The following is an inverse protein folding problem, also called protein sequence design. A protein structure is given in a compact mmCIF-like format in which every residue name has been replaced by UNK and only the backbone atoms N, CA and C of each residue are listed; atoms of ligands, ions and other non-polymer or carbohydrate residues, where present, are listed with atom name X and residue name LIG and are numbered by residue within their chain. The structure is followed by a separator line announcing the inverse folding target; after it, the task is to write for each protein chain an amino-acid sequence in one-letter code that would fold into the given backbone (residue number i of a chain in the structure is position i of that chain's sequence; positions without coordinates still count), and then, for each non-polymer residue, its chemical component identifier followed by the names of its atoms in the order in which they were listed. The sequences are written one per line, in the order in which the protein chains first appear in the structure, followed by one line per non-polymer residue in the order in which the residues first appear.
data_IF_574436622446
#
_entry.id   IF_574436622446
#
_cell.length_a   1.000
_cell.length_b   1.000
_cell.length_c   1.000
_cell.angle_alpha   90.00
_cell.angle_beta   90.00
_cell.angle_gamma   90.00
#
_symmetry.space_group_name_H-M   'P 1'
#
loop_
_entity.id
_entity.type
_entity.pdbx_description
1 polymer ?
#
# COMPACT_ATOMS: atom_id res chain seq x y z
N UNK A 1 -91.55 -7.68 -57.80
CA UNK A 1 -91.13 -6.35 -58.94
C UNK A 1 -89.69 -6.14 -58.73
N UNK A 2 -88.19 -5.68 -58.98
CA UNK A 2 -87.31 -5.16 -59.69
C UNK A 2 -86.53 -4.22 -58.52
N UNK A 3 -85.52 -4.03 -58.50
CA UNK A 3 -84.32 -4.06 -58.92
C UNK A 3 -83.51 -4.12 -58.32
N UNK A 4 -81.97 -4.89 -58.15
CA UNK A 4 -80.40 -4.31 -57.98
C UNK A 4 -80.55 -3.43 -57.35
N UNK A 5 -79.34 -2.90 -57.03
CA UNK A 5 -77.45 -2.99 -57.29
C UNK A 5 -76.47 -3.03 -56.27
N UNK A 6 -75.70 -3.56 -56.98
CA UNK A 6 -74.27 -3.52 -56.04
C UNK A 6 -73.36 -2.19 -55.65
N UNK A 7 -72.70 -2.53 -54.49
CA UNK A 7 -71.73 -1.41 -54.70
C UNK A 7 -70.64 -2.16 -53.68
N UNK A 8 -69.57 -2.33 -54.06
CA UNK A 8 -68.05 -3.12 -53.62
C UNK A 8 -67.38 -1.77 -53.12
N UNK A 9 -67.41 -2.15 -51.53
CA UNK A 9 -66.44 -1.00 -50.63
C UNK A 9 -65.21 -2.14 -50.33
N UNK A 10 -64.13 -1.75 -51.12
CA UNK A 10 -62.80 -2.28 -50.78
C UNK A 10 -62.83 -2.22 -49.18
N UNK A 11 -61.94 -3.26 -48.59
CA UNK A 11 -61.11 -3.89 -47.72
C UNK A 11 -60.02 -2.82 -47.20
N UNK A 12 -59.36 -2.11 -47.07
CA UNK A 12 -58.05 -1.20 -46.71
C UNK A 12 -57.34 -2.50 -45.82
N UNK A 13 -56.86 -3.29 -45.98
CA UNK A 13 -55.63 -4.09 -44.61
C UNK A 13 -54.05 -2.49 -44.71
N UNK A 14 -54.58 -1.91 -43.74
CA UNK A 14 -53.87 -1.56 -43.27
C UNK A 14 -52.39 -2.11 -41.92
N UNK A 15 -51.93 -2.09 -42.77
CA UNK A 15 -50.01 -3.29 -42.16
C UNK A 15 -49.71 -1.89 -41.22
N UNK A 16 -50.19 -2.40 -39.49
CA UNK A 16 -49.31 -1.35 -38.71
C UNK A 16 -48.40 -2.72 -38.46
N UNK A 17 -46.74 -1.79 -38.83
CA UNK A 17 -45.77 -2.29 -38.47
C UNK A 17 -45.36 -1.80 -37.52
N UNK A 18 -45.36 -2.70 -36.09
CA UNK A 18 -45.08 -2.58 -35.14
C UNK A 18 -43.50 -2.68 -34.76
N UNK A 19 -43.10 -1.64 -34.37
CA UNK A 19 -41.45 -1.50 -34.35
C UNK A 19 -41.19 -1.92 -32.59
N UNK A 20 -41.30 -3.34 -32.93
CA UNK A 20 -40.81 -3.73 -31.31
C UNK A 20 -38.96 -3.02 -31.33
N UNK A 21 -39.11 -1.85 -30.51
CA UNK A 21 -38.10 -1.61 -29.69
C UNK A 21 -37.50 -3.00 -29.12
N UNK A 22 -36.42 -3.44 -29.31
CA UNK A 22 -35.86 -4.34 -28.58
C UNK A 22 -35.36 -3.89 -27.50
N UNK A 23 -35.90 -3.48 -26.41
CA UNK A 23 -35.04 -2.85 -24.94
C UNK A 23 -33.71 -3.96 -24.73
N UNK A 24 -32.66 -3.35 -25.63
CA UNK A 24 -31.33 -4.03 -25.04
C UNK A 24 -31.25 -3.79 -23.84
N UNK A 25 -31.64 -4.71 -22.60
CA UNK A 25 -31.52 -4.91 -21.15
C UNK A 25 -29.40 -4.09 -21.17
N UNK A 26 -29.17 -3.29 -20.21
CA UNK A 26 -27.92 -3.96 -20.25
C UNK A 26 -27.15 -5.36 -20.12
N UNK A 27 -26.07 -5.38 -21.10
CA UNK A 27 -25.51 -6.42 -21.44
C UNK A 27 -24.92 -6.87 -19.62
N UNK A 28 -25.33 -8.45 -19.53
CA UNK A 28 -25.04 -8.94 -18.24
C UNK A 28 -23.50 -8.94 -18.41
N UNK A 29 -23.09 -8.02 -17.35
CA UNK A 29 -21.51 -7.62 -17.12
C UNK A 29 -20.98 -9.16 -16.86
N UNK A 30 -19.60 -9.48 -17.03
CA UNK A 30 -19.37 -10.37 -17.00
C UNK A 30 -18.79 -10.77 -15.72
N UNK A 31 -19.19 -11.76 -14.77
CA UNK A 31 -18.80 -12.17 -13.76
C UNK A 31 -17.05 -12.55 -13.82
N UNK A 32 -16.14 -11.17 -12.57
CA UNK A 32 -15.27 -11.33 -12.51
C UNK A 32 -14.27 -12.34 -11.25
N UNK A 33 -13.91 -13.38 -11.72
CA UNK A 33 -13.12 -14.19 -10.44
C UNK A 33 -11.58 -14.37 -10.68
N UNK A 34 -10.95 -13.45 -9.36
CA UNK A 34 -9.39 -13.09 -9.77
C UNK A 34 -8.85 -13.87 -8.41
N UNK A 35 -7.76 -14.29 -8.54
CA UNK A 35 -6.62 -14.42 -7.58
C UNK A 35 -6.15 -13.44 -7.20
N UNK A 36 -5.46 -12.99 -6.02
CA UNK A 36 -4.87 -11.74 -5.25
C UNK A 36 -4.40 -12.67 -4.38
N UNK A 37 -3.24 -12.67 -4.62
CA UNK A 37 -1.66 -13.33 -3.90
C UNK A 37 -1.48 -11.94 -3.19
N UNK A 38 -1.99 -12.37 -1.62
CA UNK A 38 -1.50 -11.37 -0.51
C UNK A 38 -0.11 -11.74 -0.30
N UNK A 39 1.17 -10.40 -0.04
CA UNK A 39 2.37 -10.35 1.07
C UNK A 39 2.06 -10.23 2.12
N UNK A 40 0.86 -10.32 2.93
CA UNK A 40 0.99 -10.09 4.21
C UNK A 40 0.01 -11.35 4.81
N UNK A 41 -0.25 -11.88 5.44
CA UNK A 41 -0.77 -12.66 6.14
C UNK A 41 -2.22 -12.28 6.74
N UNK A 42 -3.71 -13.40 6.59
CA UNK A 42 -4.88 -12.70 6.22
C UNK A 42 -5.39 -11.85 7.82
N UNK A 43 -4.81 -12.95 8.96
CA UNK A 43 -4.68 -12.18 10.72
C UNK A 43 -3.73 -11.35 10.68
N UNK A 44 -2.96 -10.83 10.25
CA UNK A 44 -2.16 -10.03 10.14
C UNK A 44 -2.60 -8.15 10.41
N UNK A 45 -2.75 -7.90 11.83
CA UNK A 45 -3.65 -6.36 11.96
C UNK A 45 -3.58 -5.51 10.49
N UNK A 46 -3.93 -4.72 9.98
CA UNK A 46 -4.12 -3.18 9.28
C UNK A 46 -3.75 -4.03 8.06
N UNK A 47 -2.36 -4.28 7.65
CA UNK A 47 -2.11 -4.68 6.39
C UNK A 47 -3.25 -6.61 5.82
N UNK A 48 -2.94 -7.23 6.42
CA UNK A 48 -3.49 -8.41 6.08
C UNK A 48 -5.07 -8.29 6.09
N UNK A 49 -5.62 -7.71 7.24
CA UNK A 49 -6.85 -7.58 7.64
C UNK A 49 -7.97 -6.59 7.02
N UNK A 50 -7.04 -5.76 6.14
CA UNK A 50 -7.54 -4.87 5.37
C UNK A 50 -7.75 -5.08 3.87
N UNK A 51 -7.13 -6.44 3.27
CA UNK A 51 -7.08 -7.05 2.34
C UNK A 51 -8.46 -8.08 2.27
N UNK A 52 -8.65 -8.68 3.39
CA UNK A 52 -9.39 -9.29 3.41
C UNK A 52 -11.01 -8.70 3.16
N UNK A 53 -10.86 -7.54 3.99
CA UNK A 53 -12.06 -6.68 4.23
C UNK A 53 -12.62 -5.81 3.09
N UNK A 54 -11.08 -5.70 2.27
CA UNK A 54 -11.71 -5.17 0.42
C UNK A 54 -11.81 -5.87 -0.02
N UNK A 55 -11.73 -7.76 -0.17
CA UNK A 55 -12.17 -8.24 -0.85
C UNK A 55 -14.15 -8.74 -0.72
N UNK A 56 -14.11 -8.50 0.02
CA UNK A 56 -15.25 -8.69 0.98
C UNK A 56 -16.37 -7.39 0.58
N UNK A 57 -15.71 -6.22 1.02
CA UNK A 57 -16.83 -4.72 0.30
C UNK A 57 -16.37 -4.88 -0.93
N UNK A 58 -16.05 -5.36 -1.89
CA UNK A 58 -16.03 -6.14 -3.39
C UNK A 58 -17.03 -6.34 -3.75
N UNK A 59 -17.12 -7.68 -3.32
CA UNK A 59 -18.30 -9.17 -3.38
C UNK A 59 -19.54 -8.62 -3.41
N UNK A 60 -19.39 -7.38 -2.26
CA UNK A 60 -21.08 -7.05 -1.48
C UNK A 60 -21.21 -6.06 -2.68
N UNK A 61 -20.47 -5.11 -2.43
CA UNK A 61 -20.92 -3.78 -3.49
C UNK A 61 -21.48 -4.01 -4.70
N UNK A 62 -20.87 -5.45 -5.43
CA UNK A 62 -21.20 -5.77 -6.82
C UNK A 62 -21.86 -6.33 -6.74
N UNK A 63 -22.49 -6.97 -6.06
CA UNK A 63 -23.64 -8.41 -5.42
C UNK A 63 -23.13 -9.49 -6.15
N UNK A 64 -22.40 -9.40 -5.78
CA UNK A 64 -21.14 -10.84 -5.99
C UNK A 64 -19.96 -10.99 -7.44
N UNK A 65 -20.54 -10.18 -8.33
CA UNK A 65 -20.24 -10.39 -9.45
C UNK A 65 -18.77 -10.23 -9.67
N UNK A 66 -18.24 -9.42 -8.95
CA UNK A 66 -16.30 -8.98 -8.83
C UNK A 66 -16.40 -10.20 -7.16
N UNK A 67 -15.69 -10.97 -7.44
CA UNK A 67 -15.46 -12.33 -6.78
C UNK A 67 -13.53 -12.20 -6.44
N UNK A 68 -13.28 -11.98 -5.81
CA UNK A 68 -11.66 -11.96 -6.01
C UNK A 68 -11.19 -13.07 -4.24
N UNK A 69 -10.59 -13.86 -4.72
CA UNK A 69 -9.79 -15.03 -4.15
C UNK A 69 -8.80 -14.35 -3.19
N UNK A 70 -8.76 -14.21 -1.90
CA UNK A 70 -7.63 -13.87 -1.18
C UNK A 70 -6.87 -14.84 -0.97
N UNK A 71 -5.56 -15.25 -1.24
CA UNK A 71 -4.25 -16.05 -0.89
C UNK A 71 -3.09 -16.08 -0.32
N UNK A 72 -3.05 -16.33 0.75
CA UNK A 72 -1.71 -16.25 1.58
C UNK A 72 -0.70 -15.88 1.50
N UNK A 73 0.35 -15.57 1.76
CA UNK A 73 2.10 -15.22 1.57
C UNK A 73 2.36 -16.16 1.23
N UNK A 74 2.84 -16.42 0.01
CA UNK A 74 4.18 -17.50 -0.36
C UNK A 74 2.85 -18.71 -0.61
N UNK A 75 1.64 -18.63 -0.84
CA UNK A 75 0.37 -19.85 -1.77
C UNK A 75 -0.07 -19.97 -2.90
N UNK A 76 0.76 -19.31 -3.89
CA UNK A 76 0.68 -18.87 -5.32
C UNK A 76 2.35 -18.74 -5.64
N UNK A 77 3.06 -17.19 -5.36
CA UNK A 77 3.83 -17.19 -5.47
C UNK A 77 5.08 -16.56 -4.58
N UNK A 78 6.30 -16.61 -3.99
CA UNK A 78 6.65 -16.03 -3.22
C UNK A 78 6.38 -14.44 -3.18
N UNK A 79 6.57 -14.51 -1.80
CA UNK A 79 5.76 -12.73 -1.46
C UNK A 79 6.86 -11.58 -2.16
N UNK A 80 7.82 -11.57 -2.29
CA UNK A 80 8.35 -10.55 -2.86
C UNK A 80 8.51 -10.80 -4.68
N UNK A 81 7.68 -11.61 -4.84
CA UNK A 81 8.06 -11.93 -6.60
C UNK A 81 6.25 -11.60 -7.17
N UNK A 82 5.31 -10.94 -6.13
CA UNK A 82 4.07 -10.89 -6.23
C UNK A 82 4.18 -9.45 -7.80
N UNK A 83 5.28 -8.82 -8.18
CA UNK A 83 5.55 -7.71 -9.12
C UNK A 83 5.56 -8.46 -10.24
N UNK A 84 6.56 -9.12 -10.25
CA UNK A 84 6.66 -10.54 -11.64
C UNK A 84 5.45 -11.23 -12.11
N UNK A 85 5.17 -11.89 -10.76
CA UNK A 85 3.58 -12.53 -10.94
C UNK A 85 2.30 -12.02 -11.45
N UNK A 86 2.15 -10.82 -11.41
CA UNK A 86 1.22 -10.00 -11.67
C UNK A 86 1.43 -9.50 -12.99
N UNK A 87 2.41 -9.06 -12.96
CA UNK A 87 3.27 -8.76 -14.46
C UNK A 87 3.10 -9.52 -15.89
N UNK A 88 3.68 -10.63 -15.15
CA UNK A 88 3.22 -11.96 -16.53
C UNK A 88 1.87 -12.78 -16.45
N UNK A 89 0.76 -12.17 -15.92
CA UNK A 89 -0.47 -12.44 -15.62
C UNK A 89 -0.41 -14.17 -14.48
N UNK A 90 0.38 -14.49 -13.65
CA UNK A 90 0.51 -15.93 -13.28
C UNK A 90 -0.14 -15.48 -11.94
N UNK A 91 -0.92 -14.28 -11.49
CA UNK A 91 -1.56 -14.13 -10.72
C UNK A 91 -2.60 -12.85 -11.34
N UNK A 92 -4.07 -12.82 -10.59
CA UNK A 92 -4.53 -11.33 -11.63
C UNK A 92 -4.32 -10.10 -10.59
N UNK A 93 -4.00 -10.51 -9.43
CA UNK A 93 -3.46 -8.99 -8.70
C UNK A 93 -2.80 -9.66 -7.26
N UNK A 94 -2.12 -8.42 -6.49
CA UNK A 94 -1.01 -8.51 -5.45
C UNK A 94 -2.05 -7.74 -4.53
N UNK A 95 -1.81 -7.57 -3.19
CA UNK A 95 -2.10 -7.21 -1.98
C UNK A 95 -0.71 -7.16 -1.41
N UNK A 96 0.07 -5.98 -1.71
CA UNK A 96 1.31 -5.62 -1.88
C UNK A 96 1.84 -4.21 -1.39
N UNK A 97 2.94 -4.20 -1.37
CA UNK A 97 3.63 -2.55 -1.14
C UNK A 97 4.40 -2.40 -1.98
N UNK A 98 4.23 -0.76 -2.68
CA UNK A 98 5.23 -0.45 -3.98
C UNK A 98 7.03 -1.02 -3.15
N UNK A 99 7.59 -0.93 -2.02
CA UNK A 99 8.81 -1.14 -1.01
C UNK A 99 9.55 -2.36 -1.43
N UNK A 100 8.26 -3.24 -1.64
CA UNK A 100 9.04 -5.08 -2.12
C UNK A 100 9.43 -4.87 -3.31
N UNK A 101 9.59 -3.67 -4.58
CA UNK A 101 10.11 -3.60 -5.40
C UNK A 101 10.84 -2.70 -5.70
N UNK A 102 11.68 -2.16 -4.55
CA UNK A 102 12.95 -1.31 -4.52
C UNK A 102 14.42 -1.85 -5.12
N UNK A 103 14.45 -2.91 -4.84
CA UNK A 103 15.33 -3.32 -5.52
C UNK A 103 15.30 -3.27 -7.14
N UNK A 104 14.86 -3.49 -7.80
CA UNK A 104 14.84 -3.52 -9.50
C UNK A 104 14.11 -2.16 -9.37
N UNK A 105 13.29 -1.37 -8.96
CA UNK A 105 12.97 0.11 -9.11
C UNK A 105 12.56 0.72 -8.09
N UNK A 106 14.09 1.81 -7.61
CA UNK A 106 14.24 1.83 -6.69
C UNK A 106 13.12 3.30 -6.08
N UNK A 107 13.13 4.30 -7.41
CA UNK A 107 11.86 5.15 -7.60
C UNK A 107 10.60 4.71 -7.04
N UNK A 108 10.82 3.24 -6.81
CA UNK A 108 8.52 3.39 -6.14
C UNK A 108 8.63 2.96 -4.81
N UNK A 109 9.48 3.32 -4.39
CA UNK A 109 10.00 3.74 -2.32
C UNK A 109 8.83 4.62 -2.11
N UNK A 110 8.94 5.93 -3.23
CA UNK A 110 8.82 7.11 -2.86
C UNK A 110 6.92 7.11 -2.84
N UNK A 111 6.53 5.84 -3.34
CA UNK A 111 4.98 5.97 -3.20
C UNK A 111 4.23 5.14 -2.25
N UNK A 112 5.31 4.33 -1.46
CA UNK A 112 5.36 3.89 -0.22
C UNK A 112 5.29 4.69 1.20
N UNK A 113 6.85 4.83 1.42
CA UNK A 113 7.49 6.35 2.40
C UNK A 113 8.61 6.66 1.73
N UNK A 114 8.79 7.99 2.89
CA UNK A 114 9.79 8.20 2.43
C UNK A 114 10.85 8.46 3.99
N UNK A 115 12.10 8.72 3.97
CA UNK A 115 12.21 8.91 5.03
C UNK A 115 12.60 10.56 5.32
N UNK A 116 12.24 11.05 6.87
CA UNK A 116 12.18 11.90 6.96
C UNK A 116 10.92 12.63 6.08
N UNK A 117 9.90 11.95 5.55
CA UNK A 117 8.95 12.11 5.11
C UNK A 117 7.74 13.02 5.69
N UNK A 118 6.76 13.40 4.71
CA UNK A 118 5.47 14.02 5.23
C UNK A 118 4.62 13.39 6.67
N UNK A 119 3.84 13.85 7.40
CA UNK A 119 2.71 13.05 7.54
C UNK A 119 1.52 12.28 6.18
N UNK A 120 0.69 11.85 7.07
CA UNK A 120 -0.29 10.91 5.91
C UNK A 120 -0.94 12.11 5.37
N UNK A 121 -1.88 13.33 5.62
CA UNK A 121 -2.34 14.53 4.73
C UNK A 121 -1.60 14.98 3.35
N UNK A 122 0.02 15.25 3.78
CA UNK A 122 0.66 15.74 2.71
C UNK A 122 0.98 14.86 1.83
N UNK A 123 1.31 13.73 2.34
CA UNK A 123 1.85 12.22 1.15
C UNK A 123 0.56 12.09 0.30
N UNK A 124 -0.67 11.54 0.53
CA UNK A 124 -1.99 11.38 -0.04
C UNK A 124 -2.71 12.70 -1.01
N UNK A 125 -2.47 13.86 -0.52
CA UNK A 125 -2.38 15.13 -1.37
C UNK A 125 -1.42 15.16 -2.13
N UNK A 126 -0.02 14.77 -1.95
CA UNK A 126 0.96 14.65 -3.65
C UNK A 126 0.46 13.48 -4.33
N UNK A 127 -0.09 12.65 -3.56
CA UNK A 127 -0.09 10.99 -4.36
C UNK A 127 -1.42 10.99 -5.66
N UNK A 128 -2.25 12.08 -4.78
CA UNK A 128 -3.57 12.65 -5.63
C UNK A 128 -4.05 13.08 -6.29
N UNK A 129 -3.31 14.70 -5.77
CA UNK A 129 -3.85 15.51 -6.97
C UNK A 129 -1.86 16.71 -6.83
N UNK A 130 -1.38 15.79 -6.66
CA UNK A 130 0.09 16.50 -6.77
C UNK A 130 0.48 15.99 -7.83
N UNK A 131 0.48 14.66 -8.22
CA UNK A 131 1.00 14.48 -9.88
C UNK A 131 1.47 13.27 -9.36
N UNK A 132 1.54 12.13 -8.16
CA UNK A 132 2.30 11.58 -7.75
C UNK A 132 1.66 9.95 -8.26
N UNK A 133 0.37 9.73 -8.32
CA UNK A 133 -0.44 8.58 -9.36
C UNK A 133 -0.05 8.51 -10.43
N UNK A 134 0.55 9.70 -11.39
CA UNK A 134 0.12 9.50 -12.98
C UNK A 134 2.03 9.46 -12.89
N UNK A 135 2.77 9.73 -12.21
CA UNK A 135 4.35 8.99 -12.21
C UNK A 135 4.67 7.84 -11.81
N UNK A 136 3.40 7.63 -11.06
CA UNK A 136 3.75 5.86 -10.17
C UNK A 136 2.90 5.41 -11.55
N UNK A 137 2.37 5.73 -12.17
CA UNK A 137 1.35 4.96 -13.45
C UNK A 137 2.54 4.66 -14.38
N UNK A 138 3.34 5.77 -15.01
CA UNK A 138 4.22 5.75 -15.90
C UNK A 138 5.21 4.19 -15.73
N UNK A 139 5.31 3.93 -14.76
CA UNK A 139 6.42 3.15 -13.97
C UNK A 139 6.52 1.72 -13.94
N UNK A 140 4.58 1.62 -13.79
CA UNK A 140 3.48 0.54 -13.20
C UNK A 140 3.10 0.11 -15.22
N UNK A 141 2.67 1.06 -16.06
CA UNK A 141 2.40 0.94 -17.56
C UNK A 141 3.46 0.13 -17.93
N UNK A 142 4.75 0.51 -17.82
CA UNK A 142 5.89 -0.71 -18.50
C UNK A 142 6.29 -1.72 -18.30
N UNK A 143 5.53 -2.21 -17.44
CA UNK A 143 5.37 -3.82 -16.62
C UNK A 143 4.23 -4.45 -16.90
N UNK A 144 3.10 -3.55 -17.85
CA UNK A 144 2.06 -4.31 -18.18
C UNK A 144 0.97 -4.42 -16.70
N UNK A 145 0.97 -3.48 -15.68
CA UNK A 145 0.43 -3.42 -14.47
C UNK A 145 -0.42 -2.39 -14.12
N UNK A 146 -1.05 -2.09 -13.56
CA UNK A 146 -1.82 -1.09 -12.39
C UNK A 146 -1.57 -1.34 -11.31
N UNK A 147 -1.48 0.28 -10.80
CA UNK A 147 -1.18 0.10 -8.99
C UNK A 147 -2.57 0.81 -8.65
N UNK A 148 -2.93 0.61 -7.67
CA UNK A 148 -3.72 1.49 -6.67
C UNK A 148 -3.11 1.54 -5.11
N UNK A 149 -3.63 2.58 -4.48
CA UNK A 149 -3.59 2.88 -3.14
C UNK A 149 -4.06 2.06 -2.40
N UNK A 150 -3.65 0.89 -1.98
CA UNK A 150 -4.51 0.00 -0.93
C UNK A 150 -4.85 0.05 0.47
N UNK A 151 -4.12 0.48 1.50
CA UNK A 151 -4.37 0.60 2.66
C UNK A 151 -3.41 2.35 2.87
N UNK A 152 -3.37 2.49 3.80
CA UNK A 152 -2.61 3.82 4.77
C UNK A 152 -2.66 3.35 5.79
N UNK A 153 -1.37 3.67 6.83
CA UNK A 153 -0.82 3.41 8.03
C UNK A 153 -0.17 4.56 8.99
N UNK A 154 -0.66 4.68 9.88
CA UNK A 154 0.15 6.35 10.29
C UNK A 154 2.07 5.90 10.26
N UNK A 155 2.68 6.63 11.71
CA UNK A 155 4.14 6.55 12.26
C UNK A 155 4.48 5.18 12.67
N UNK A 156 5.72 4.13 12.16
CA UNK A 156 5.88 3.66 12.29
C UNK A 156 6.89 3.46 13.78
N UNK A 157 7.29 2.14 14.53
CA UNK A 157 8.39 1.85 15.34
C UNK A 157 9.37 2.16 14.72
N UNK A 158 10.91 2.31 14.74
CA UNK A 158 11.90 3.06 14.29
C UNK A 158 13.26 1.18 14.46
N UNK A 159 12.38 0.33 15.28
CA UNK A 159 12.49 -0.97 14.99
C UNK A 159 13.14 -1.33 16.77
N UNK A 160 13.19 -2.79 16.55
CA UNK A 160 13.10 -3.39 17.39
C UNK A 160 14.89 -4.65 17.74
N UNK A 161 15.87 -4.43 18.84
CA UNK A 161 16.82 -4.59 18.95
C UNK A 161 16.95 -5.22 20.15
N UNK A 162 17.87 -6.36 20.10
CA UNK A 162 18.62 -7.18 21.25
C UNK A 162 19.44 -6.35 22.44
N UNK A 163 19.36 -5.77 22.39
CA UNK A 163 20.56 -4.94 22.82
C UNK A 163 19.81 -3.53 23.00
N UNK A 164 20.32 -2.62 24.27
CA UNK A 164 20.08 -1.22 24.20
C UNK A 164 21.05 -0.53 23.67
N UNK A 165 20.68 0.55 22.25
CA UNK A 165 21.44 1.14 21.48
C UNK A 165 21.86 2.54 22.19
N UNK A 166 22.73 2.55 22.98
CA UNK A 166 23.07 4.09 23.55
C UNK A 166 24.05 4.76 22.97
N UNK A 167 24.60 4.29 21.49
CA UNK A 167 25.69 5.35 20.78
C UNK A 167 25.56 4.88 19.37
N UNK A 168 25.44 5.57 18.31
CA UNK A 168 25.95 4.95 16.96
C UNK A 168 27.09 4.13 16.46
N UNK A 169 27.87 4.07 17.29
CA UNK A 169 28.86 2.71 16.87
C UNK A 169 28.07 1.53 17.62
N UNK A 170 27.55 1.41 18.16
CA UNK A 170 27.04 -0.38 18.53
C UNK A 170 25.66 -0.37 17.38
N UNK A 171 25.60 0.49 16.76
CA UNK A 171 24.67 0.15 15.39
C UNK A 171 25.65 -1.00 14.11
N UNK A 172 26.82 -0.22 13.92
CA UNK A 172 28.05 -0.60 13.16
C UNK A 172 28.11 -2.50 13.23
N UNK A 173 28.00 -2.93 11.96
CA UNK A 173 27.88 -4.31 11.71
C UNK A 173 27.13 -4.91 12.17
N UNK A 174 25.68 -4.67 12.40
CA UNK A 174 24.26 -5.14 12.64
C UNK A 174 23.85 -5.63 11.71
N UNK A 175 23.67 -6.94 11.68
CA UNK A 175 22.38 -7.73 10.49
C UNK A 175 21.27 -7.69 10.79
N UNK A 176 20.62 -6.46 10.33
CA UNK A 176 19.47 -5.78 10.37
C UNK A 176 18.20 -6.08 8.98
N UNK A 177 17.24 -6.69 9.35
CA UNK A 177 16.16 -6.55 8.26
C UNK A 177 15.45 -5.43 8.01
N UNK A 178 15.70 -4.94 7.43
CA UNK A 178 15.09 -3.24 6.83
C UNK A 178 15.03 -2.98 5.38
N UNK A 179 13.27 -2.25 5.57
CA UNK A 179 12.59 -1.84 4.35
C UNK A 179 12.54 -0.55 3.90
N UNK A 180 11.97 -0.61 2.33
CA UNK A 180 12.75 0.46 1.26
C UNK A 180 13.73 1.38 1.60
N UNK A 181 13.38 2.86 1.66
CA UNK A 181 14.58 3.95 1.85
C UNK A 181 15.63 3.79 2.79
N UNK A 182 14.87 3.18 3.72
CA UNK A 182 15.66 3.60 5.41
C UNK A 182 16.61 2.56 5.58
N UNK A 183 16.51 1.14 4.30
CA UNK A 183 17.43 0.21 4.18
C UNK A 183 19.07 0.84 3.66
N UNK A 184 18.86 1.69 3.11
CA UNK A 184 19.83 2.68 2.42
C UNK A 184 20.80 3.32 3.19
N UNK A 185 19.78 4.06 3.83
CA UNK A 185 20.14 4.61 5.52
C UNK A 185 20.80 4.21 6.18
N UNK A 186 20.58 3.02 6.67
CA UNK A 186 21.21 2.07 7.53
C UNK A 186 22.20 1.55 6.98
N UNK A 187 22.33 1.54 5.70
CA UNK A 187 23.48 0.59 5.11
C UNK A 187 25.00 1.73 5.28
N UNK A 188 24.51 3.44 5.03
CA UNK A 188 25.41 4.16 5.46
C UNK A 188 26.08 4.81 7.00
N UNK A 189 25.22 4.43 7.37
CA UNK A 189 25.20 4.10 9.22
C UNK A 189 26.29 2.93 9.46
N UNK A 190 26.39 1.89 8.34
CA UNK A 190 27.36 0.83 8.49
C UNK A 190 26.55 -0.67 9.47
N UNK A 191 25.18 -0.55 9.43
CA UNK A 191 24.48 -1.62 9.39
C UNK A 191 24.32 -2.70 8.40
N UNK A 192 24.60 -3.88 8.18
CA UNK A 192 24.19 -4.69 7.31
C UNK A 192 22.76 -4.91 6.90
N UNK A 193 22.22 -4.10 6.33
CA UNK A 193 20.66 -4.32 6.05
C UNK A 193 20.58 -5.40 4.87
N UNK A 194 19.28 -6.30 4.62
CA UNK A 194 18.73 -7.56 4.03
C UNK A 194 17.08 -6.71 3.95
N UNK A 195 16.33 -7.37 3.44
CA UNK A 195 15.09 -7.37 2.94
C UNK A 195 14.24 -8.98 3.45
N UNK A 196 13.26 -9.02 4.35
CA UNK A 196 12.61 -10.04 4.30
C UNK A 196 11.19 -10.03 4.26
N UNK A 197 10.04 -10.74 3.86
CA UNK A 197 8.88 -10.87 3.96
C UNK A 197 8.44 -11.24 5.48
N UNK A 198 7.16 -10.19 6.11
CA UNK A 198 6.99 -10.69 6.90
C UNK A 198 7.12 -11.71 7.43
N UNK A 199 6.58 -13.09 7.48
CA UNK A 199 6.77 -14.09 7.95
C UNK A 199 7.86 -14.63 8.20
N UNK A 200 9.43 -14.33 7.41
CA UNK A 200 10.35 -14.82 7.65
C UNK A 200 11.20 -14.05 8.75
N UNK A 201 10.37 -12.86 9.09
CA UNK A 201 11.38 -11.71 10.29
C UNK A 201 11.82 -12.49 11.55
N UNK A 202 10.54 -12.95 12.25
CA UNK A 202 10.76 -13.90 13.04
C UNK A 202 11.64 -14.59 13.57
N UNK A 203 11.59 -15.78 12.84
CA UNK A 203 12.64 -16.77 12.53
C UNK A 203 13.94 -16.46 12.38
N UNK A 204 13.93 -15.48 11.78
CA UNK A 204 15.43 -15.11 11.23
C UNK A 204 16.31 -14.21 12.47
N UNK A 205 15.46 -13.63 13.28
CA UNK A 205 15.58 -12.82 14.49
C UNK A 205 15.28 -13.98 16.23
N UNK A 206 15.37 -14.97 15.77
CA UNK A 206 15.00 -15.79 16.66
C UNK A 206 16.38 -16.64 17.08
N UNK A 207 17.02 -16.91 14.91
CA UNK A 207 18.02 -17.92 15.05
C UNK A 207 19.64 -17.15 14.81
N UNK A 208 18.93 -16.06 15.05
CA UNK A 208 20.18 -14.66 15.10
C UNK A 208 21.03 -14.52 13.43
N UNK A 209 20.06 -14.92 12.52
CA UNK A 209 20.43 -14.77 11.35
C UNK A 209 20.51 -13.46 10.86
N UNK A 210 19.50 -12.43 11.72
CA UNK A 210 19.70 -11.20 11.85
C UNK A 210 19.57 -10.77 13.57
N UNK A 211 19.99 -9.47 13.88
CA UNK A 211 20.08 -8.99 15.09
C UNK A 211 19.35 -7.91 15.54
N UNK A 212 18.65 -7.22 14.79
CA UNK A 212 17.65 -5.95 14.78
C UNK A 212 16.49 -6.81 13.43
N UNK A 213 15.23 -5.82 13.75
CA UNK A 213 14.41 -5.45 12.44
C UNK A 213 13.67 -4.17 13.08
N UNK A 214 12.95 -3.78 11.62
CA UNK A 214 11.96 -2.79 11.87
C UNK A 214 10.90 -3.73 11.02
N UNK A 215 9.73 -3.33 11.26
CA UNK A 215 8.80 -3.68 10.25
C UNK A 215 7.17 -3.17 10.48
N UNK A 216 6.52 -2.46 11.39
CA UNK A 216 5.91 -1.72 10.91
C UNK A 216 4.81 -1.07 12.61
N UNK A 217 4.08 -1.11 12.89
CA UNK A 217 3.55 -0.65 14.55
C UNK A 217 3.48 -1.60 15.48
N UNK A 218 3.34 -1.24 17.00
CA UNK A 218 3.13 -2.07 18.19
C UNK A 218 1.78 -3.47 17.53
N UNK A 219 0.99 -2.59 17.12
CA UNK A 219 -0.43 -3.93 17.31
C UNK A 219 -0.15 -5.30 15.82
N UNK A 220 1.72 -4.61 14.91
CA UNK A 220 1.35 -5.56 14.40
C UNK A 220 2.97 -6.42 14.63
N UNK A 221 3.68 -5.57 14.72
CA UNK A 221 4.95 -6.30 15.92
C UNK A 221 4.75 -7.28 16.62
N UNK A 222 3.53 -6.83 17.95
CA UNK A 222 3.13 -7.94 19.08
C UNK A 222 2.58 -9.18 18.00
N UNK A 223 2.11 -8.84 17.12
CA UNK A 223 1.43 -10.10 16.53
C UNK A 223 2.17 -11.08 15.99
N UNK A 224 3.70 -10.40 15.22
CA UNK A 224 4.56 -11.27 14.63
C UNK A 224 5.97 -11.81 15.99
N UNK A 225 5.14 -11.03 17.18
CA UNK A 225 6.12 -11.73 18.06
C UNK A 225 7.49 -11.35 18.68
N UNK A 226 7.96 -10.60 17.96
CA UNK A 226 9.24 -9.70 18.19
C UNK A 226 9.51 -9.69 19.17
N UNK A 227 8.99 -9.43 20.02
CA UNK A 227 8.97 -9.00 21.59
C UNK A 227 10.07 -10.26 22.26
N UNK A 228 9.68 -11.71 21.49
CA UNK A 228 10.21 -12.76 22.42
C UNK A 228 11.66 -12.59 21.82
N UNK A 229 12.34 -12.10 21.25
CA UNK A 229 13.27 -12.27 20.54
C UNK A 229 14.18 -10.70 20.41
N UNK A 230 13.56 -9.88 20.76
CA UNK A 230 14.25 -8.44 20.95
C UNK A 230 13.48 -7.66 22.07
N UNK A 231 13.85 -6.88 22.94
CA UNK A 231 13.51 -6.43 24.12
C UNK A 231 12.81 -4.70 24.18
N UNK A 232 14.70 -4.25 23.01
CA UNK A 232 14.24 -2.76 22.95
C UNK A 232 13.42 -2.30 21.58
N UNK A 233 12.49 -1.60 21.77
CA UNK A 233 11.99 -0.96 20.64
C UNK A 233 11.88 0.87 20.40
N UNK A 234 12.38 0.73 19.08
CA UNK A 234 12.78 2.70 18.91
C UNK A 234 11.78 3.54 18.78
N UNK A 235 11.97 4.59 18.92
CA UNK A 235 11.13 5.47 18.47
C UNK A 235 11.78 6.64 18.13
N UNK A 236 11.30 7.82 17.13
CA UNK A 236 10.31 7.99 16.00
C UNK A 236 10.70 6.94 15.12
N UNK A 237 9.61 6.29 13.84
CA UNK A 237 9.54 5.58 13.21
C UNK A 237 10.33 6.55 12.08
N UNK A 238 11.17 7.23 12.02
CA UNK A 238 11.93 8.23 11.29
C UNK A 238 11.86 7.93 9.78
N UNK A 239 12.05 6.75 9.17
CA UNK A 239 11.67 6.34 8.00
C UNK A 239 10.33 5.80 7.44
N UNK A 240 9.48 5.69 8.08
CA UNK A 240 7.82 5.65 7.48
C UNK A 240 7.36 6.70 8.36
N UNK A 241 7.08 7.93 8.37
CA UNK A 241 6.12 9.02 9.10
C UNK A 241 4.80 8.29 8.19
N UNK A 242 4.47 7.76 7.15
CA UNK A 242 3.69 7.49 6.82
C UNK A 242 3.96 6.20 6.00
N UNK A 243 3.05 4.99 5.95
CA UNK A 243 3.13 3.90 4.78
C UNK A 243 1.81 3.87 3.78
N UNK A 244 1.98 3.87 2.50
CA UNK A 244 1.08 3.47 1.59
C UNK A 244 0.82 2.11 0.97
N UNK A 245 0.46 1.30 1.09
CA UNK A 245 0.46 0.10 0.49
C UNK A 245 -0.22 -0.10 -0.33
N UNK A 246 -0.17 -0.96 -1.76
CA UNK A 246 -0.68 -1.12 -2.62
C UNK A 246 -1.86 -2.38 -3.68
N UNK A 247 -2.77 -2.03 -4.08
CA UNK A 247 -3.08 -3.29 -4.95
C UNK A 247 -2.69 -3.21 -6.35
N UNK A 248 -1.65 -3.93 -6.88
CA UNK A 248 -1.31 -4.17 -8.27
C UNK A 248 -2.10 -5.00 -8.53
N UNK A 249 -2.28 -5.03 -10.11
CA UNK A 249 -2.69 -5.66 -10.90
C UNK A 249 -2.41 -5.78 -12.23
N UNK A 250 -2.70 -7.15 -13.05
CA UNK A 250 -2.58 -7.33 -14.78
C UNK A 250 -3.61 -6.36 -15.05
N UNK A 251 -2.87 -5.67 -16.19
CA UNK A 251 -3.23 -4.70 -16.93
C UNK A 251 -4.29 -4.76 -18.16
N UNK A 252 -3.84 -5.85 -18.40
CA UNK A 252 -5.27 -6.97 -19.13
C UNK A 252 -6.21 -7.46 -18.47
N UNK A 253 -6.27 -8.02 -17.25
CA UNK A 253 -7.19 -8.23 -16.54
C UNK A 253 -8.24 -6.54 -16.03
N UNK A 254 -7.59 -6.02 -15.95
CA UNK A 254 -8.47 -4.22 -15.32
C UNK A 254 -8.91 -4.21 -16.78
N UNK A 255 -8.78 -4.26 -17.40
CA UNK A 255 -9.08 -3.45 -19.43
C UNK A 255 -10.41 -4.00 -19.43
N UNK A 256 -10.37 -5.41 -18.90
CA UNK A 256 -11.89 -6.40 -19.19
C UNK A 256 -13.25 -5.96 -18.86
N UNK A 257 -12.51 -5.07 -17.26
CA UNK A 257 -13.95 -4.60 -16.31
C UNK A 257 -14.71 -3.81 -17.00
N UNK A 258 -15.41 -3.20 -16.81
CA UNK A 258 -16.63 -2.75 -16.89
C UNK A 258 -16.02 -1.42 -16.16
N UNK A 259 -16.63 0.28 -16.77
CA UNK A 259 -16.90 1.15 -15.73
C UNK A 259 -17.36 1.32 -14.63
N UNK A 260 -18.32 0.75 -14.37
CA UNK A 260 -18.94 -0.19 -12.89
C UNK A 260 -18.48 -0.77 -11.99
N UNK A 261 -17.55 -1.89 -12.48
CA UNK A 261 -16.64 -2.61 -11.63
C UNK A 261 -15.19 -1.73 -11.62
N UNK A 262 -15.06 -1.20 -12.20
CA UNK A 262 -13.65 -0.16 -12.19
C UNK A 262 -14.18 0.43 -10.85
N UNK A 263 -15.08 1.31 -10.52
CA UNK A 263 -15.56 2.51 -10.12
C UNK A 263 -15.83 1.08 -8.16
N UNK A 264 -16.66 0.30 -8.75
CA UNK A 264 -16.46 -0.51 -7.50
C UNK A 264 -15.18 -0.83 -6.53
N UNK A 265 -14.53 -1.07 -7.33
CA UNK A 265 -13.02 -1.44 -6.47
C UNK A 265 -12.20 0.00 -6.36
N UNK A 266 -12.01 1.01 -7.02
CA UNK A 266 -11.59 2.14 -6.93
C UNK A 266 -12.30 3.01 -5.31
N UNK A 267 -13.85 2.66 -5.19
CA UNK A 267 -14.54 3.07 -3.92
C UNK A 267 -13.98 2.42 -3.02
N UNK A 268 -13.95 0.84 -3.34
CA UNK A 268 -13.48 0.49 -2.22
C UNK A 268 -12.23 -0.07 -1.50
N UNK A 269 -10.97 0.64 -3.00
CA UNK A 269 -10.06 0.69 -2.10
C UNK A 269 -9.48 2.24 -1.27
N UNK A 270 -10.52 3.56 -1.61
CA UNK A 270 -10.36 4.45 -1.21
C UNK A 270 -10.86 4.90 0.42
N UNK A 271 -11.87 3.60 0.63
CA UNK A 271 -12.88 2.84 1.92
C UNK A 271 -11.44 2.79 2.57
N UNK A 272 -10.97 1.54 2.26
CA UNK A 272 -9.33 0.75 2.68
C UNK A 272 -8.75 1.31 3.24
N UNK A 273 -8.35 2.50 2.24
CA UNK A 273 -7.41 3.32 3.07
C UNK A 273 -7.70 3.88 4.24
N UNK A 274 -8.70 4.89 4.24
CA UNK A 274 -9.58 5.56 4.99
C UNK A 274 -9.38 4.81 6.30
N UNK A 275 -10.15 3.63 6.20
CA UNK A 275 -10.14 2.91 7.40
C UNK A 275 -9.43 2.37 8.04
N UNK A 276 -8.41 1.74 7.12
CA UNK A 276 -6.60 1.04 8.06
C UNK A 276 -5.67 1.89 8.35
N UNK A 277 -5.53 3.53 7.59
CA UNK A 277 -5.47 4.29 8.75
C UNK A 277 -6.18 4.82 9.91
N UNK A 278 -7.27 4.92 10.09
CA UNK A 278 -8.03 5.14 11.62
C UNK A 278 -7.50 4.12 12.42
N UNK A 279 -7.97 3.12 12.02
CA UNK A 279 -7.65 1.95 12.92
C UNK A 279 -6.54 1.50 13.28
N UNK A 280 -5.77 1.93 12.42
CA UNK A 280 -4.23 2.24 12.64
C UNK A 280 -3.51 2.91 13.57
N UNK A 281 -3.98 4.27 14.13
CA UNK A 281 -4.28 5.20 15.34
C UNK A 281 -4.84 4.57 16.06
N UNK A 282 -5.67 4.16 16.33
CA UNK A 282 -6.80 3.75 17.45
C UNK A 282 -5.62 2.83 18.21
N UNK A 283 -4.84 1.39 17.74
CA UNK A 283 -5.04 0.23 18.04
C UNK A 283 -2.99 0.53 18.82
N UNK A 284 -2.47 1.62 18.57
CA UNK A 284 -1.24 1.58 18.87
C UNK A 284 -1.01 1.96 20.67
N UNK A 285 -1.70 2.73 20.95
CA UNK A 285 -1.93 2.81 22.71
C UNK A 285 -1.97 1.55 23.29
N UNK A 286 -2.98 0.75 23.00
CA UNK A 286 -3.11 -0.61 23.48
C UNK A 286 -2.06 -1.81 23.63
N UNK A 287 -1.75 -1.50 22.35
CA UNK A 287 -0.54 -2.72 21.82
C UNK A 287 0.70 -1.89 22.79
N UNK A 288 1.45 -0.93 22.76
CA UNK A 288 2.09 -0.26 23.58
C UNK A 288 2.37 -0.57 25.11
N UNK A 289 1.01 -0.54 25.56
CA UNK A 289 0.86 -0.92 26.88
C UNK A 289 1.57 -2.59 27.09
N UNK A 290 0.15 -2.98 26.02
CA UNK A 290 0.64 -4.50 26.58
C UNK A 290 2.13 -4.78 26.18
N UNK A 291 2.92 -4.56 25.35
CA UNK A 291 4.09 -4.55 25.14
C UNK A 291 5.24 -4.24 26.19
N UNK A 292 4.52 -3.33 27.22
CA UNK A 292 5.39 -3.01 28.31
C UNK A 292 5.19 -3.77 29.65
N UNK A 293 3.39 -3.81 29.48
CA UNK A 293 2.91 -4.60 31.31
C UNK A 293 2.83 -6.01 30.97
N UNK A 294 2.98 -6.66 29.62
CA UNK A 294 3.18 -8.10 29.41
C UNK A 294 4.42 -8.63 29.10
N UNK A 295 4.94 -7.87 28.25
CA UNK A 295 5.73 -8.48 27.58
C UNK A 295 7.28 -8.20 27.95
N UNK A 296 7.33 -6.88 28.75
CA UNK A 296 8.78 -6.64 29.48
C UNK A 296 9.49 -5.54 27.94
N UNK A 297 8.49 -5.32 27.02
CA UNK A 297 9.26 -4.74 26.25
C UNK A 297 9.69 -3.04 26.88
N UNK A 298 11.06 -2.78 26.63
CA UNK A 298 11.75 -1.38 26.76
C UNK A 298 11.28 -0.28 25.45
N UNK A 299 10.31 0.39 25.70
CA UNK A 299 10.51 1.35 24.92
C UNK A 299 11.76 2.71 24.80
N UNK A 300 12.22 2.73 24.01
CA UNK A 300 13.16 3.87 23.72
C UNK A 300 13.04 4.86 23.02
N UNK A 301 13.85 5.92 22.97
CA UNK A 301 13.68 7.20 22.08
C UNK A 301 14.93 7.17 21.35
N UNK A 302 14.97 7.26 20.22
CA UNK A 302 16.56 8.11 19.56
C UNK A 302 16.89 9.24 20.35
N UNK A 303 18.14 9.54 20.50
CA UNK A 303 18.33 11.24 20.71
C UNK A 303 18.48 11.84 19.85
N UNK A 304 18.38 13.20 19.67
CA UNK A 304 18.16 14.21 18.80
C UNK A 304 19.51 14.25 17.77
N UNK A 305 20.64 14.16 18.30
CA UNK A 305 21.68 13.88 17.35
C UNK A 305 21.95 12.45 16.19
N UNK A 306 20.95 11.62 16.69
CA UNK A 306 21.05 10.47 15.81
C UNK A 306 19.99 10.40 15.42
N UNK A 307 18.88 11.11 15.20
CA UNK A 307 18.16 11.54 14.14
C UNK A 307 18.39 12.25 13.06
N UNK A 308 19.22 13.22 13.55
CA UNK A 308 20.05 14.19 12.81
C UNK A 308 21.30 13.36 11.90
N UNK A 309 22.05 12.45 12.62
CA UNK A 309 22.77 11.87 11.50
C UNK A 309 22.36 10.69 10.71
N UNK A 310 20.63 10.41 10.76
CA UNK A 310 19.98 9.62 10.06
C UNK A 310 19.67 10.12 8.85
N UNK A 311 18.91 11.57 9.07
CA UNK A 311 19.04 12.69 8.05
C UNK A 311 19.63 13.48 7.45
N UNK A 312 21.28 13.40 7.48
CA UNK A 312 21.88 13.77 6.66
C UNK A 312 22.51 12.27 5.85
N UNK A 313 22.37 11.38 6.68
CA UNK A 313 23.00 9.97 5.55
C UNK A 313 21.36 9.81 4.45
N UNK A 314 20.51 10.10 5.23
CA UNK A 314 19.05 10.26 4.02
C UNK A 314 19.57 11.27 2.94
N UNK A 315 19.59 12.40 3.46
CA UNK A 315 20.26 13.20 2.27
C UNK A 315 21.38 12.46 0.89
N UNK A 316 22.31 12.10 2.00
CA UNK A 316 22.88 11.86 1.02
C UNK A 316 22.69 10.51 -0.15
N UNK A 317 22.01 9.55 0.81
CA UNK A 317 21.24 8.35 -0.22
C UNK A 317 20.58 9.22 -1.13
N UNK A 318 19.37 10.38 -1.22
CA UNK A 318 18.84 10.79 -2.22
C UNK A 318 20.20 11.65 -3.26
N UNK A 319 20.82 12.38 -2.67
CA UNK A 319 22.21 12.86 -3.86
C UNK A 319 22.43 11.77 -4.91
N UNK A 320 23.03 10.59 -4.38
CA UNK A 320 23.60 9.33 -4.92
C UNK A 320 22.50 8.69 -5.40
N UNK A 321 21.43 8.55 -5.37
CA UNK A 321 20.83 7.86 -5.82
C UNK A 321 19.88 8.42 -7.21
N UNK A 322 20.06 9.82 -7.10
CA UNK A 322 19.71 10.70 -8.20
C UNK A 322 20.25 10.79 -8.66
N UNK A 323 21.73 10.54 -8.68
CA UNK A 323 22.90 10.69 -9.79
C UNK A 323 23.38 9.66 -10.54
N UNK A 324 22.67 8.70 -9.80
CA UNK A 324 22.83 7.72 -10.82
C UNK A 324 21.63 6.61 -11.33
N UNK A 325 20.21 6.93 -11.14
CA UNK A 325 18.96 6.67 -11.71
C UNK A 325 18.24 7.75 -11.98
N UNK A 326 18.39 8.41 -13.03
CA UNK A 326 17.22 9.27 -13.63
C UNK A 326 15.79 9.17 -13.21
N UNK A 327 15.31 8.21 -13.21
CA UNK A 327 13.69 7.73 -12.47
C UNK A 327 13.41 8.28 -11.01
N UNK A 328 14.56 8.07 -10.39
CA UNK A 328 14.69 8.06 -9.03
C UNK A 328 14.70 9.78 -8.82
N UNK A 329 15.57 10.47 -9.72
CA UNK A 329 15.96 11.50 -9.77
C UNK A 329 14.22 12.56 -10.15
N UNK A 330 13.79 11.87 -11.11
CA UNK A 330 12.50 12.22 -11.59
C UNK A 330 11.19 12.28 -10.61
N UNK A 331 10.89 11.54 -9.68
CA UNK A 331 9.76 10.85 -8.62
C UNK A 331 10.79 11.68 -7.41
N UNK A 332 11.86 12.06 -6.99
CA UNK A 332 12.57 12.90 -6.10
C UNK A 332 12.19 14.12 -6.19
N UNK A 333 12.84 14.73 -7.25
CA UNK A 333 12.38 16.34 -7.94
C UNK A 333 11.17 16.34 -7.79
N UNK A 334 10.07 15.78 -8.30
CA UNK A 334 8.65 15.87 -7.89
C UNK A 334 8.15 15.90 -6.62
N UNK A 335 8.84 15.13 -6.43
CA UNK A 335 8.00 14.93 -4.26
C UNK A 335 8.35 15.83 -3.73
N UNK A 336 9.68 16.64 -4.02
CA UNK A 336 10.48 17.37 -3.00
C UNK A 336 9.60 19.05 -3.78
N UNK A 337 9.74 19.14 -4.98
CA UNK A 337 8.97 20.52 -5.47
C UNK A 337 7.34 20.52 -4.95
N UNK A 338 6.89 19.56 -4.88
CA UNK A 338 5.62 19.51 -4.24
C UNK A 338 5.59 19.80 -2.80
N UNK A 339 6.32 19.29 -1.70
CA UNK A 339 6.83 19.46 -0.65
C UNK A 339 6.95 20.85 0.05
N UNK A 340 7.92 21.50 -0.92
CA UNK A 340 8.07 22.83 -0.71
C UNK A 340 7.09 23.90 -1.03
N UNK A 341 6.06 23.35 -2.37
CA UNK A 341 5.03 24.12 -2.47
C UNK A 341 3.99 24.12 -1.14
N UNK A 342 3.84 23.22 -0.23
CA UNK A 342 2.84 22.60 0.40
C UNK A 342 3.32 22.90 2.05
N UNK A 343 4.85 23.87 2.03
CA UNK A 343 5.02 24.40 3.40
C UNK A 343 4.69 25.50 3.90
N UNK A 344 3.87 26.28 2.91
CA UNK A 344 2.91 27.52 3.13
C UNK A 344 2.04 26.91 3.48
N UNK A 345 0.80 26.15 2.99
CA UNK A 345 -0.02 25.58 4.05
C UNK A 345 0.33 24.98 5.40
N UNK A 346 1.00 24.08 5.33
CA UNK A 346 2.07 23.01 6.07
C UNK A 346 2.55 23.86 7.65
N UNK A 347 2.59 24.96 7.62
CA UNK A 347 3.66 26.03 8.22
C UNK A 347 2.60 26.82 9.23
N UNK A 348 1.64 27.13 7.84
CA UNK A 348 0.13 28.06 8.74
C UNK A 348 -0.92 27.15 9.20
N UNK A 349 -0.82 25.91 9.73
CA UNK A 349 -1.43 24.79 10.22
C UNK A 349 -0.84 24.27 11.46
N UNK A 350 0.17 24.87 11.70
CA UNK A 350 0.98 24.48 13.03
C UNK A 350 0.25 25.36 14.62
N UNK A 351 -0.17 24.53 15.14
CA UNK A 351 -0.74 25.07 16.85
C UNK A 351 0.33 24.54 17.56
N UNK A 352 0.73 25.74 18.41
CA UNK A 352 1.42 25.22 19.86
C UNK A 352 0.22 24.42 20.79
N UNK A 353 0.63 23.00 21.31
CA UNK A 353 -0.66 21.89 21.84
C UNK A 353 0.03 23.23 23.17
N UNK A 354 -1.34 23.82 23.50
CA UNK A 354 -1.55 24.40 24.91
C UNK A 354 -2.78 23.87 26.02
N UNK A 355 -3.79 22.64 25.32
CA UNK A 355 -4.67 22.49 25.66
C UNK A 355 -4.64 20.64 26.31
N UNK A 356 -3.54 20.73 26.88
CA UNK A 356 -3.48 19.69 27.89
C UNK A 356 -3.95 19.84 29.77
#
# INVERSE_FOLDING_TARGET
MKFNKLLKAGVAFGLVGGLALAATGPADAAKVRWKMQSTFGSSLPHLGTSGVRFVENVKVMSGGDINIKFFEPGALVPSLECFDAASKGSVDSCWTTPGYHTAKYPALSFFTSVPFGPGVGEYIAWKWFGGGQELRAEIYDKHDLVSFDSFAIGPETSGWFKSEITSLEQIKGLKMRFFGLGAKVMAKMGVQTQLLAAADIYPALERGVIDATEFSMPAMDIKLGFYQAAKYNYFPGWHQQVSVSEFLMNKGEWNKLTDQQKRIIEVGLGESVMHTYAESEAKQFSAMKEMQDKHGVEIRRWPDETLKAFEAAWLEVVKEDSASDPLFKKVADHFYDFRAKYKIWGDSQYLKATYQ
#
